data_IF_416694094550
#
_entry.id   IF_416694094550
#
_cell.length_a   1.000
_cell.length_b   1.000
_cell.length_c   1.000
_cell.angle_alpha   90.00
_cell.angle_beta   90.00
_cell.angle_gamma   90.00
#
_symmetry.space_group_name_H-M   'P 1'
#
loop_
_entity.id
_entity.type
_entity.pdbx_description
1 polymer ?
#
# COMPACT_ATOMS: atom_id res chain seq x y z
N UNK A 1 -25.90 19.70 2.68
CA UNK A 1 -24.96 19.74 3.41
C UNK A 1 -24.13 18.21 3.14
N UNK A 2 -23.31 17.84 2.73
CA UNK A 2 -22.34 16.69 2.74
C UNK A 2 -22.00 17.06 4.11
N UNK A 3 -22.08 16.22 4.89
CA UNK A 3 -21.12 16.20 6.13
C UNK A 3 -19.93 15.68 5.79
N UNK A 4 -18.83 16.47 6.22
CA UNK A 4 -17.45 15.97 6.28
C UNK A 4 -17.42 14.47 7.47
N UNK A 5 -17.64 13.93 6.57
CA UNK A 5 -16.61 12.48 7.44
C UNK A 5 -15.10 12.82 7.41
N UNK A 6 -14.66 13.15 8.85
CA UNK A 6 -13.28 13.26 9.03
C UNK A 6 -12.59 12.07 8.64
N UNK A 7 -11.99 11.39 7.68
CA UNK A 7 -11.56 10.16 7.91
C UNK A 7 -10.31 10.07 8.76
N UNK A 8 -10.12 8.88 9.08
CA UNK A 8 -9.17 9.14 10.36
C UNK A 8 -7.85 8.99 9.52
N UNK A 9 -6.58 10.11 9.17
CA UNK A 9 -5.49 9.74 8.89
C UNK A 9 -4.77 9.43 9.37
N UNK A 10 -3.54 8.54 9.39
CA UNK A 10 -2.80 7.76 9.77
C UNK A 10 -1.14 8.34 8.87
N UNK A 11 -0.49 9.58 8.98
CA UNK A 11 1.04 9.81 8.79
C UNK A 11 2.26 9.20 8.99
N UNK A 12 2.27 8.53 10.13
CA UNK A 12 3.15 7.74 10.49
C UNK A 12 4.19 7.87 9.74
N UNK A 13 4.35 7.05 8.75
CA UNK A 13 4.84 6.29 7.73
C UNK A 13 5.51 7.31 6.53
N UNK A 14 5.01 8.29 6.31
CA UNK A 14 5.73 9.69 5.64
C UNK A 14 6.29 10.53 6.45
N UNK A 15 5.99 10.50 7.97
CA UNK A 15 6.78 11.63 8.60
C UNK A 15 8.15 11.33 8.40
N UNK A 16 8.86 12.52 7.58
CA UNK A 16 10.65 12.53 7.59
C UNK A 16 11.00 12.40 6.30
N UNK A 17 9.94 11.95 5.06
CA UNK A 17 9.92 12.26 3.52
C UNK A 17 9.22 13.24 3.37
N UNK A 18 9.20 14.47 4.34
CA UNK A 18 8.54 15.65 3.32
C UNK A 18 8.98 16.15 1.83
N UNK A 19 8.05 15.76 0.78
CA UNK A 19 8.79 16.47 -0.39
C UNK A 19 9.02 15.35 -0.96
N UNK A 20 9.32 14.16 -0.79
CA UNK A 20 9.39 12.86 -1.07
C UNK A 20 7.76 12.58 -1.76
N UNK A 21 8.01 11.75 -2.91
CA UNK A 21 6.83 11.03 -3.33
C UNK A 21 5.75 10.00 -2.33
N UNK A 22 4.46 10.06 -1.86
CA UNK A 22 4.05 9.80 -1.54
C UNK A 22 2.59 8.26 -1.86
N UNK A 23 2.23 7.82 -1.09
CA UNK A 23 1.43 7.06 -1.25
C UNK A 23 0.28 7.02 -0.65
N UNK A 24 -0.83 7.45 -1.02
CA UNK A 24 -2.43 7.64 0.02
C UNK A 24 -2.94 6.03 -0.66
N UNK A 25 -3.11 5.11 1.18
CA UNK A 25 -3.84 4.18 0.70
C UNK A 25 -5.36 4.52 1.41
N UNK A 26 -6.74 4.50 0.87
CA UNK A 26 -7.97 4.90 1.95
C UNK A 26 -9.05 3.87 1.24
N UNK A 27 -9.57 4.00 2.13
CA UNK A 27 -11.13 3.09 2.53
C UNK A 27 -12.42 4.35 2.73
N UNK A 28 -13.86 4.03 2.67
CA UNK A 28 -14.88 4.92 3.02
C UNK A 28 -14.60 6.22 4.37
N UNK A 29 -13.64 5.56 5.33
CA UNK A 29 -13.20 5.76 6.56
C UNK A 29 -11.81 6.11 6.85
N UNK A 30 -10.68 5.43 6.67
CA UNK A 30 -9.66 5.65 7.03
C UNK A 30 -8.32 6.02 5.78
N UNK A 31 -7.57 6.67 6.33
CA UNK A 31 -6.87 7.09 5.20
C UNK A 31 -5.22 7.03 5.55
N UNK A 32 -4.37 6.20 4.74
CA UNK A 32 -2.83 5.99 5.25
C UNK A 32 -2.02 6.38 4.16
N UNK A 33 -1.27 7.39 4.84
CA UNK A 33 -0.04 7.91 3.84
C UNK A 33 1.43 6.98 4.34
N UNK A 34 1.97 6.76 2.97
CA UNK A 34 3.12 6.35 3.16
C UNK A 34 4.10 6.75 2.53
N UNK A 35 5.57 6.57 2.40
CA UNK A 35 6.25 7.20 1.58
C UNK A 35 6.27 5.71 0.43
N UNK A 36 6.59 6.60 -0.75
CA UNK A 36 6.15 5.42 -2.18
C UNK A 36 7.33 4.89 -2.16
N UNK A 37 8.41 4.99 -1.52
CA UNK A 37 9.71 3.49 -1.55
C UNK A 37 9.52 2.82 -0.48
N UNK A 38 8.87 3.03 0.14
CA UNK A 38 8.49 1.56 0.94
C UNK A 38 7.68 0.29 0.33
N UNK A 39 6.58 1.04 -0.67
CA UNK A 39 5.87 0.59 -1.51
C UNK A 39 6.45 -0.24 -2.57
N UNK A 40 7.35 0.58 -3.51
CA UNK A 40 8.50 -0.21 -4.33
C UNK A 40 9.08 -1.05 -3.81
N UNK A 41 9.52 -1.30 -2.23
CA UNK A 41 10.37 -1.97 -2.16
C UNK A 41 9.60 -3.57 -1.84
N UNK A 42 8.66 -3.06 -0.97
CA UNK A 42 7.49 -3.97 -1.06
C UNK A 42 7.00 -5.35 -2.19
N UNK A 43 6.56 -4.13 -3.64
CA UNK A 43 6.34 -5.01 -4.68
C UNK A 43 7.65 -5.57 -5.13
N UNK A 44 9.13 -5.00 -5.43
CA UNK A 44 10.26 -5.25 -5.83
C UNK A 44 10.41 -6.81 -5.39
N UNK A 45 10.42 -6.84 -3.54
CA UNK A 45 10.69 -8.37 -2.85
C UNK A 45 9.50 -9.22 -3.05
N UNK A 46 8.29 -8.58 -3.26
CA UNK A 46 6.99 -9.76 -3.71
C UNK A 46 7.00 -10.25 -4.90
N UNK A 47 7.53 -9.53 -6.36
CA UNK A 47 8.01 -9.82 -7.23
C UNK A 47 9.41 -11.44 -7.82
N UNK A 48 9.87 -11.03 -6.85
CA UNK A 48 10.85 -12.17 -6.22
C UNK A 48 10.51 -13.77 -5.83
N UNK A 49 8.92 -13.57 -5.27
CA UNK A 49 8.51 -14.71 -4.42
C UNK A 49 7.95 -15.60 -5.60
N UNK A 50 7.00 -16.52 -4.84
CA UNK A 50 6.56 -17.62 -5.32
C UNK A 50 4.95 -17.32 -5.72
N UNK A 51 4.54 -16.31 -5.08
CA UNK A 51 3.28 -16.02 -5.07
C UNK A 51 2.64 -15.70 -6.35
N UNK A 52 1.06 -15.69 -6.60
CA UNK A 52 0.58 -15.50 -7.54
C UNK A 52 0.68 -13.46 -7.99
N UNK A 53 1.29 -13.69 -9.20
CA UNK A 53 1.42 -12.28 -9.50
C UNK A 53 -0.08 -11.60 -10.59
N UNK A 54 -0.76 -11.44 -10.50
CA UNK A 54 -1.81 -10.76 -10.39
C UNK A 54 -2.43 -9.42 -9.66
N UNK A 55 -3.24 -8.51 -9.45
CA UNK A 55 -3.42 -7.21 -9.16
C UNK A 55 -2.28 -6.64 -8.87
N UNK A 56 -1.65 -6.04 -7.68
CA UNK A 56 -0.22 -4.98 -7.70
C UNK A 56 0.42 -5.10 -8.04
N UNK A 57 1.73 -6.74 -8.23
CA UNK A 57 2.62 -6.30 -8.50
C UNK A 57 2.08 -6.72 -10.22
N UNK A 58 1.09 -7.29 -10.81
CA UNK A 58 1.32 -7.32 -11.66
C UNK A 58 1.40 -5.89 -12.72
N UNK A 59 0.28 -4.84 -11.99
CA UNK A 59 -0.31 -3.47 -12.48
C UNK A 59 1.45 -2.45 -12.09
N UNK A 60 1.95 -2.78 -11.13
CA UNK A 60 3.68 -2.38 -11.01
C UNK A 60 4.47 -2.57 -12.44
N UNK A 61 4.56 -4.38 -12.54
CA UNK A 61 5.26 -4.63 -13.61
C UNK A 61 5.04 -3.80 -14.92
N UNK A 62 3.51 -3.67 -15.24
CA UNK A 62 3.28 -2.59 -16.19
C UNK A 62 3.46 -1.19 -16.58
N UNK A 63 3.48 -0.74 -15.39
CA UNK A 63 3.45 0.71 -14.86
C UNK A 63 2.12 1.33 -15.09
N UNK A 64 1.31 0.70 -15.09
CA UNK A 64 0.06 0.96 -15.29
C UNK A 64 -0.99 0.65 -14.07
N UNK A 65 -1.58 1.76 -13.46
CA UNK A 65 -2.08 1.85 -12.32
C UNK A 65 -2.34 3.04 -11.63
N UNK A 66 -1.46 3.28 -10.13
CA UNK A 66 -1.69 4.43 -9.15
C UNK A 66 -1.02 5.45 -9.57
N UNK A 67 -0.69 5.67 -10.94
CA UNK A 67 0.63 6.73 -10.93
C UNK A 67 -0.33 7.66 -11.97
N UNK A 68 -1.12 8.02 -12.07
CA UNK A 68 -2.17 8.47 -13.25
C UNK A 68 -3.43 8.80 -12.13
N UNK A 69 -4.08 7.87 -12.06
CA UNK A 69 -5.25 7.97 -11.31
C UNK A 69 -5.74 7.45 -10.21
N UNK A 70 -6.54 7.29 -9.29
CA UNK A 70 -6.98 6.18 -8.34
C UNK A 70 -7.56 4.89 -8.33
N UNK A 71 -6.33 3.99 -8.29
CA UNK A 71 -6.48 2.50 -8.47
C UNK A 71 -6.82 1.69 -7.40
N UNK A 72 -8.15 1.16 -8.12
CA UNK A 72 -9.30 0.53 -6.75
C UNK A 72 -8.06 -0.98 -6.81
N UNK A 73 -8.43 -1.19 -5.35
CA UNK A 73 -7.70 -2.77 -5.16
C UNK A 73 -8.91 -3.23 -5.42
N UNK A 74 -8.52 -4.18 -6.60
CA UNK A 74 -10.18 -5.51 -6.69
C UNK A 74 -10.13 -6.85 -5.83
N UNK A 75 -8.84 -7.04 -5.24
CA UNK A 75 -8.92 -8.26 -4.38
C UNK A 75 -8.01 -7.93 -3.86
N UNK A 76 -8.45 -7.96 -2.54
CA UNK A 76 -8.23 -7.77 -1.25
C UNK A 76 -7.53 -8.81 -1.04
N UNK A 77 -8.03 -10.11 -0.41
CA UNK A 77 -7.44 -11.22 -0.08
C UNK A 77 -6.43 -11.66 -0.63
N UNK A 78 -6.28 -11.72 -2.14
CA UNK A 78 -4.79 -11.82 -2.86
C UNK A 78 -3.66 -10.82 -2.65
N UNK A 79 -4.14 -9.63 -2.28
CA UNK A 79 -3.49 -8.11 -1.79
C UNK A 79 -2.65 -8.63 -0.74
N UNK A 80 -3.52 -9.32 0.40
CA UNK A 80 -2.87 -9.75 1.99
C UNK A 80 -2.40 -10.51 1.60
N UNK A 81 -2.12 -12.09 0.84
CA UNK A 81 -1.87 -12.79 0.67
C UNK A 81 -0.28 -12.50 -0.13
N UNK A 82 -0.24 -11.88 -0.78
CA UNK A 82 0.96 -11.16 -1.73
C UNK A 82 1.80 -10.60 -0.39
N UNK A 83 1.77 -9.77 -0.06
CA UNK A 83 1.77 -8.66 1.49
C UNK A 83 2.67 -9.88 2.24
N UNK A 84 2.26 -10.42 2.85
CA UNK A 84 2.22 -11.90 3.66
C UNK A 84 3.69 -12.74 3.01
N UNK A 85 3.50 -12.44 1.56
CA UNK A 85 4.72 -13.43 1.22
C UNK A 85 6.03 -12.55 1.09
N UNK A 86 5.81 -11.26 1.23
CA UNK A 86 7.05 -10.40 1.52
C UNK A 86 7.73 -11.20 2.39
N UNK A 87 9.45 -11.08 1.83
CA UNK A 87 10.44 -11.86 2.37
C UNK A 87 11.21 -10.74 3.02
N UNK A 88 11.46 -10.41 4.71
CA UNK A 88 12.26 -9.72 5.04
C UNK A 88 13.58 -9.87 5.20
N UNK A 89 14.12 -11.37 5.08
CA UNK A 89 15.02 -11.61 4.86
C UNK A 89 16.25 -11.41 3.83
N UNK A 90 15.89 -10.93 3.07
CA UNK A 90 15.71 -11.12 1.27
C UNK A 90 16.09 -9.22 0.98
N UNK A 91 15.78 -8.94 1.89
CA UNK A 91 15.60 -7.30 1.59
C UNK A 91 15.65 -6.63 2.61
N UNK A 92 16.91 -4.99 2.05
CA UNK A 92 17.68 -4.48 2.66
C UNK A 92 16.78 -3.44 3.21
N UNK A 93 17.18 -2.78 4.29
CA UNK A 93 16.12 -1.34 4.59
C UNK A 93 15.26 -1.39 5.44
N UNK A 94 15.19 -2.95 7.04
CA UNK A 94 14.46 -3.62 7.25
C UNK A 94 13.46 -2.72 8.00
N UNK A 95 13.76 -2.23 9.34
CA UNK A 95 13.21 -1.72 10.09
C UNK A 95 12.02 -1.19 10.35
N UNK A 96 11.94 0.19 9.66
CA UNK A 96 10.20 0.69 9.28
C UNK A 96 9.45 -0.53 8.29
N UNK A 97 9.72 -1.00 7.07
CA UNK A 97 9.16 -1.82 6.82
C UNK A 97 8.61 -3.40 7.19
N UNK A 98 8.54 -3.45 8.38
CA UNK A 98 8.26 -4.58 9.69
C UNK A 98 7.00 -3.44 10.72
N UNK A 99 7.46 -3.00 10.21
CA UNK A 99 5.93 -1.75 10.80
C UNK A 99 5.18 -1.43 9.83
N UNK A 100 5.59 -0.74 8.87
CA UNK A 100 4.67 -0.31 7.48
C UNK A 100 3.88 -1.87 6.43
N UNK A 101 4.47 -3.15 6.75
CA UNK A 101 3.70 -4.17 5.98
C UNK A 101 2.87 -4.49 7.17
N UNK A 102 2.95 -4.81 8.61
CA UNK A 102 2.09 -4.85 9.37
C UNK A 102 0.58 -4.26 9.41
N UNK A 103 0.80 -2.66 9.34
CA UNK A 103 0.02 -1.67 9.17
C UNK A 103 -0.72 -1.61 7.63
N UNK A 104 -0.26 -2.01 6.86
CA UNK A 104 -0.64 -2.08 5.71
C UNK A 104 -1.60 -3.57 5.55
N UNK A 105 -1.54 -4.35 6.25
CA UNK A 105 -2.27 -5.67 6.28
C UNK A 105 -3.42 -5.39 7.22
N UNK A 106 -3.30 -4.50 8.38
CA UNK A 106 -4.34 -4.61 9.24
C UNK A 106 -5.19 -3.28 8.63
N UNK A 107 -5.12 -2.23 7.79
CA UNK A 107 -5.66 -1.61 6.95
C UNK A 107 -6.51 -2.31 6.17
N UNK A 108 -6.09 -3.09 5.09
CA UNK A 108 -6.76 -4.08 4.31
C UNK A 108 -7.70 -5.17 4.90
N UNK A 109 -7.15 -6.05 6.22
CA UNK A 109 -8.49 -6.61 7.17
C UNK A 109 -9.38 -5.77 7.52
N UNK A 110 -9.26 -4.91 8.03
CA UNK A 110 -10.74 -3.99 8.39
C UNK A 110 -11.07 -2.68 7.40
N UNK A 111 -10.94 -2.81 5.78
CA UNK A 111 -11.24 -2.20 5.07
C UNK A 111 -12.64 -2.41 5.15
N UNK A 112 -13.13 -1.12 5.04
CA UNK A 112 -14.61 -0.69 4.80
C UNK A 112 -14.92 0.04 3.23
N UNK A 113 -15.67 -0.85 2.84
CA UNK A 113 -16.07 -0.32 0.84
C UNK A 113 -14.69 -0.89 0.19
N UNK A 114 -14.87 -0.32 -0.82
CA UNK A 114 -13.48 -0.21 -1.68
C UNK A 114 -12.26 0.50 -1.33
N UNK A 115 -11.03 -0.19 -1.33
CA UNK A 115 -9.86 0.21 -0.91
C UNK A 115 -9.24 0.93 -2.62
N UNK A 116 -8.52 2.32 -2.25
CA UNK A 116 -7.88 2.41 -3.71
C UNK A 116 -6.10 3.28 -2.77
N UNK A 117 -5.63 2.81 -4.50
CA UNK A 117 -4.17 3.31 -4.14
C UNK A 117 -3.96 4.80 -5.05
N UNK A 118 -3.16 6.22 -4.30
CA UNK A 118 -3.38 6.90 -5.17
C UNK A 118 -1.95 7.36 -4.99
N UNK A 119 -1.20 8.04 -6.05
CA UNK A 119 0.18 8.67 -5.86
C UNK A 119 -0.09 10.48 -5.94
N UNK A 120 0.38 10.38 -5.02
CA UNK A 120 0.85 12.08 -5.00
C UNK A 120 2.02 12.41 -4.81
#
# INVERSE_FOLDING_TARGET
MKGLTTSLINTTYYDGFEGEPELLIRDENREMIIWNGYFVIILNSILKTEVEKGGMPEVYSKQEGWYDEPWPIEDIPLTINQLRAFDLDKTEGTETLMEVLPELIEFLENAEGQVFIEYE
#
